data_IF_732452447419
#
_entry.id   IF_732452447419
#
_cell.length_a   1.000
_cell.length_b   1.000
_cell.length_c   1.000
_cell.angle_alpha   90.00
_cell.angle_beta   90.00
_cell.angle_gamma   90.00
#
_symmetry.space_group_name_H-M   'P 1'
#
loop_
_entity.id
_entity.type
_entity.pdbx_description
1 polymer ?
#
# COMPACT_ATOMS: atom_id res chain seq x y z
N UNK A 1 -23.00 2.08 11.89
CA UNK A 1 -23.41 1.36 10.31
C UNK A 1 -23.59 0.27 11.21
N UNK A 2 -23.97 -0.71 10.32
CA UNK A 2 -23.91 -2.33 10.77
C UNK A 2 -22.88 -3.04 11.53
N UNK A 3 -22.45 -3.15 12.69
CA UNK A 3 -21.42 -3.94 12.36
C UNK A 3 -20.62 -4.85 11.80
N UNK A 4 -19.31 -4.67 11.47
CA UNK A 4 -19.10 -5.60 10.14
C UNK A 4 -18.65 -6.95 10.67
N UNK A 5 -18.98 -7.75 10.27
CA UNK A 5 -19.09 -9.13 10.77
C UNK A 5 -17.47 -10.16 10.42
N UNK A 6 -17.10 -10.76 11.59
CA UNK A 6 -15.99 -11.26 11.34
C UNK A 6 -15.38 -11.81 10.29
N UNK A 7 -16.42 -12.74 9.88
CA UNK A 7 -16.09 -12.76 8.24
C UNK A 7 -15.69 -11.99 7.17
N UNK A 8 -16.24 -11.34 7.02
CA UNK A 8 -16.05 -9.81 6.30
C UNK A 8 -14.56 -9.06 6.69
N UNK A 9 -14.20 -9.29 7.70
CA UNK A 9 -12.78 -8.63 8.19
C UNK A 9 -11.76 -9.89 7.95
N UNK A 10 -12.13 -11.29 7.98
CA UNK A 10 -10.86 -12.26 7.52
C UNK A 10 -11.14 -11.78 5.80
N UNK A 11 -12.26 -11.70 5.21
CA UNK A 11 -11.69 -11.75 3.74
C UNK A 11 -11.21 -10.44 3.31
N UNK A 12 -11.87 -9.55 4.03
CA UNK A 12 -11.16 -7.73 3.53
C UNK A 12 -9.37 -8.05 4.04
N UNK A 13 -8.80 -8.74 5.13
CA UNK A 13 -7.43 -8.66 5.67
C UNK A 13 -6.63 -9.96 4.37
N UNK A 14 -7.44 -11.30 3.69
CA UNK A 14 -6.62 -11.83 2.77
C UNK A 14 -7.21 -10.99 1.06
N UNK A 15 -7.87 -10.67 0.93
CA UNK A 15 -8.38 -9.72 -0.48
C UNK A 15 -6.98 -8.73 -0.34
N UNK A 16 -6.75 -7.70 0.83
CA UNK A 16 -6.13 -6.94 0.80
C UNK A 16 -4.24 -6.97 0.57
N UNK A 17 -4.11 -8.48 1.08
CA UNK A 17 -3.02 -8.81 1.68
C UNK A 17 -2.04 -8.91 0.20
N UNK A 18 -0.77 -8.18 -0.14
CA UNK A 18 -0.31 -8.36 -1.20
C UNK A 18 0.87 -9.75 -1.55
N UNK A 19 0.44 -10.91 -1.08
CA UNK A 19 0.66 -12.05 -1.19
C UNK A 19 -0.87 -12.76 -1.22
N UNK A 20 -1.67 -12.05 -1.59
CA UNK A 20 -2.97 -12.52 -2.20
C UNK A 20 -2.98 -13.01 -3.24
N UNK A 21 -2.68 -14.24 -3.91
CA UNK A 21 -2.78 -14.65 -5.54
C UNK A 21 -3.58 -14.71 -6.14
N UNK A 22 -5.23 -14.09 -5.24
CA UNK A 22 -6.05 -14.04 -6.57
C UNK A 22 -6.88 -12.67 -6.83
N UNK A 23 -5.86 -11.91 -5.92
CA UNK A 23 -6.40 -10.78 -5.71
C UNK A 23 -5.56 -9.30 -6.42
N UNK A 24 -4.71 -9.84 -7.36
CA UNK A 24 -3.19 -8.99 -7.54
C UNK A 24 -3.06 -7.77 -7.51
N UNK A 25 -2.95 -7.87 -5.81
CA UNK A 25 -2.98 -6.66 -4.86
C UNK A 25 -1.36 -5.87 -4.90
N UNK A 26 -0.93 -6.55 -5.24
CA UNK A 26 0.78 -6.52 -5.27
C UNK A 26 0.82 -5.13 -6.76
N UNK A 27 -0.35 -5.53 -7.86
CA UNK A 27 0.06 -5.29 -9.48
C UNK A 27 -0.90 -3.51 -8.71
N UNK A 28 -1.78 -3.69 -7.68
CA UNK A 28 -2.53 -3.10 -7.58
C UNK A 28 -1.92 -1.34 -6.81
N UNK A 29 -0.71 -2.24 -5.68
CA UNK A 29 0.30 -1.15 -5.35
C UNK A 29 1.23 -0.53 -5.82
N UNK A 30 1.85 -1.52 -7.04
CA UNK A 30 2.82 -0.62 -7.98
C UNK A 30 2.12 0.24 -8.94
N UNK A 31 0.84 -0.04 -8.95
CA UNK A 31 -0.21 1.15 -10.19
C UNK A 31 -0.35 2.17 -9.25
N UNK A 32 -0.71 2.83 -7.88
CA UNK A 32 -0.61 3.34 -7.02
C UNK A 32 0.21 3.88 -7.06
N UNK A 33 1.53 3.46 -6.38
CA UNK A 33 2.86 4.27 -6.34
C UNK A 33 3.86 4.69 -7.76
N UNK A 34 3.31 4.19 -8.94
CA UNK A 34 3.71 4.71 -10.13
C UNK A 34 2.62 6.00 -10.20
N UNK A 35 0.94 6.26 -10.20
CA UNK A 35 0.43 7.18 -10.13
C UNK A 35 0.67 8.65 -9.42
N UNK A 36 0.80 8.02 -7.92
CA UNK A 36 1.44 8.64 -6.89
C UNK A 36 3.06 10.11 -7.56
N UNK A 37 4.16 8.96 -7.91
CA UNK A 37 5.00 9.39 -8.53
C UNK A 37 5.34 10.49 -9.65
N UNK A 38 3.67 9.85 -10.75
CA UNK A 38 3.60 10.99 -11.78
C UNK A 38 2.92 11.90 -10.85
N UNK A 39 2.20 12.20 -10.17
CA UNK A 39 1.41 13.40 -9.19
C UNK A 39 2.63 14.25 -8.66
N UNK A 40 3.34 13.85 -7.94
CA UNK A 40 4.68 14.01 -7.29
C UNK A 40 5.98 14.55 -8.30
N UNK A 41 5.87 14.66 -9.75
CA UNK A 41 5.98 15.19 -10.56
C UNK A 41 7.42 14.06 -11.69
N UNK A 42 7.61 13.03 -11.24
CA UNK A 42 8.33 11.98 -12.42
C UNK A 42 7.26 11.72 -13.29
N UNK A 43 7.57 11.77 -14.22
CA UNK A 43 6.83 11.56 -15.61
C UNK A 43 7.32 10.60 -16.28
N UNK A 44 8.78 10.56 -15.71
CA UNK A 44 9.52 9.24 -16.76
C UNK A 44 10.09 8.15 -16.20
N UNK A 45 9.65 8.05 -14.35
CA UNK A 45 10.57 6.84 -13.84
C UNK A 45 9.16 5.99 -13.27
N UNK A 46 9.72 4.79 -13.33
CA UNK A 46 8.53 3.80 -12.62
C UNK A 46 8.69 4.38 -11.46
N UNK A 47 8.41 3.51 -10.29
CA UNK A 47 8.34 2.99 -8.85
C UNK A 47 9.45 2.34 -8.30
N UNK A 48 9.92 0.97 -9.26
CA UNK A 48 10.87 0.50 -9.23
C UNK A 48 12.42 0.80 -9.52
N UNK A 49 12.30 2.29 -10.01
CA UNK A 49 13.30 2.64 -11.10
C UNK A 49 13.82 4.61 -10.12
N UNK A 50 12.67 4.49 -9.24
CA UNK A 50 13.02 5.25 -7.94
C UNK A 50 13.31 5.26 -6.61
N UNK A 51 14.11 6.45 -6.16
CA UNK A 51 14.64 6.29 -4.67
C UNK A 51 13.99 7.46 -3.95
N UNK A 52 13.66 6.84 -2.46
CA UNK A 52 13.32 7.70 -1.58
C UNK A 52 15.14 8.14 -0.84
N UNK A 53 15.06 9.23 -0.73
CA UNK A 53 16.31 9.92 -0.31
C UNK A 53 16.06 10.82 0.51
N UNK A 54 16.46 10.39 1.78
CA UNK A 54 16.65 11.32 3.11
C UNK A 54 16.97 13.20 2.54
N UNK A 55 16.81 14.11 3.46
CA UNK A 55 17.33 15.45 3.12
C UNK A 55 18.97 15.53 2.66
N UNK A 56 19.80 14.70 3.46
CA UNK A 56 21.21 14.63 3.16
C UNK A 56 21.50 13.79 2.22
N UNK A 57 20.65 12.86 1.33
CA UNK A 57 20.96 12.79 0.39
C UNK A 57 21.35 10.83 0.37
N UNK A 58 21.39 10.68 1.64
CA UNK A 58 21.41 9.45 1.87
C UNK A 58 20.48 8.62 1.69
N UNK A 59 20.43 7.42 0.76
CA UNK A 59 19.22 6.48 -0.09
C UNK A 59 18.98 5.74 1.22
N UNK A 60 17.90 6.13 1.51
CA UNK A 60 16.77 5.13 2.40
C UNK A 60 15.98 3.76 2.08
N UNK A 61 15.66 4.11 0.54
CA UNK A 61 15.15 2.50 -0.07
C UNK A 61 14.45 2.93 -1.69
N UNK A 62 14.19 1.89 -2.17
CA UNK A 62 13.63 2.53 -3.27
C UNK A 62 11.59 2.61 -3.43
N UNK A 63 11.64 3.50 -4.36
CA UNK A 63 9.86 3.75 -4.24
C UNK A 63 8.52 2.94 -4.17
N UNK A 64 8.62 1.43 -4.57
CA UNK A 64 8.40 0.61 -4.49
C UNK A 64 8.03 -0.45 -3.14
N UNK A 65 9.77 -0.65 -2.63
CA UNK A 65 9.67 -0.73 -1.20
C UNK A 65 8.85 -0.07 -0.13
N UNK A 66 9.21 0.93 -0.15
CA UNK A 66 8.25 1.81 0.87
C UNK A 66 6.84 1.89 -0.04
N UNK A 67 6.15 1.73 -0.59
CA UNK A 67 4.74 1.93 -0.98
C UNK A 67 4.32 0.32 -0.77
N UNK A 68 5.27 -0.67 -0.53
CA UNK A 68 4.64 -2.15 -0.37
C UNK A 68 4.59 -2.09 1.23
N UNK A 69 5.53 -1.07 2.26
CA UNK A 69 5.82 -1.36 3.63
C UNK A 69 4.53 -0.12 3.63
N UNK A 70 4.31 0.94 3.08
CA UNK A 70 2.91 1.82 3.02
C UNK A 70 1.88 0.81 3.77
N UNK A 71 1.68 0.32 2.42
CA UNK A 71 0.24 -0.30 1.90
C UNK A 71 -0.13 -1.43 3.35
N UNK A 72 0.94 -2.28 3.79
CA UNK A 72 0.53 -3.26 4.79
C UNK A 72 0.50 -2.38 5.84
N UNK A 73 1.05 -1.48 6.03
CA UNK A 73 0.74 -0.71 7.81
C UNK A 73 -0.36 0.05 7.42
N UNK A 74 -0.85 0.67 6.04
CA UNK A 74 -2.04 1.23 5.93
C UNK A 74 -3.62 0.21 6.14
N UNK A 75 -2.96 -1.18 5.44
CA UNK A 75 -4.54 -2.03 5.73
C UNK A 75 -4.80 -2.35 7.18
N UNK A 76 -3.32 -2.61 7.42
CA UNK A 76 -3.69 -2.77 8.98
C UNK A 76 -3.96 -2.38 10.36
N UNK A 77 -3.78 -1.23 9.66
CA UNK A 77 -4.59 0.11 10.58
C UNK A 77 -5.93 0.41 10.22
N UNK A 78 -6.05 0.49 9.13
CA UNK A 78 -7.76 0.44 8.32
C UNK A 78 -8.04 -0.67 8.70
N UNK A 79 -8.04 -1.89 8.72
CA UNK A 79 -8.88 -3.09 9.59
C UNK A 79 -9.28 -2.63 10.94
N UNK A 80 -8.29 -2.07 11.74
CA UNK A 80 -8.05 -2.18 13.12
C UNK A 80 -9.14 -1.14 13.27
N UNK A 81 -9.12 -0.19 12.83
CA UNK A 81 -10.66 1.27 12.51
C UNK A 81 -11.95 0.68 12.43
N UNK A 82 -11.66 -0.17 11.45
CA UNK A 82 -13.05 -1.15 10.81
C UNK A 82 -13.69 -1.82 12.26
N UNK A 83 -12.61 -2.59 12.81
CA UNK A 83 -12.94 -3.70 13.71
C UNK A 83 -13.20 -2.77 15.14
N UNK A 84 -13.18 -1.56 15.28
CA UNK A 84 -13.64 -0.78 16.25
C UNK A 84 -14.97 0.39 15.97
N UNK A 85 -15.41 0.34 15.03
CA UNK A 85 -16.70 0.95 14.58
C UNK A 85 -17.91 -0.24 15.57
N UNK A 86 -18.37 0.89 16.35
CA UNK A 86 -19.84 0.46 16.96
C UNK A 86 -21.26 0.52 15.97
#
# INVERSE_FOLDING_TARGET
MAKISKKTMENLEDILNRGCDYAATQEVVTEIANEALKESGCELCQCDDAMVVDWDGDEVCNVEDFANIFWDKAVEKILNVLATEE
#
